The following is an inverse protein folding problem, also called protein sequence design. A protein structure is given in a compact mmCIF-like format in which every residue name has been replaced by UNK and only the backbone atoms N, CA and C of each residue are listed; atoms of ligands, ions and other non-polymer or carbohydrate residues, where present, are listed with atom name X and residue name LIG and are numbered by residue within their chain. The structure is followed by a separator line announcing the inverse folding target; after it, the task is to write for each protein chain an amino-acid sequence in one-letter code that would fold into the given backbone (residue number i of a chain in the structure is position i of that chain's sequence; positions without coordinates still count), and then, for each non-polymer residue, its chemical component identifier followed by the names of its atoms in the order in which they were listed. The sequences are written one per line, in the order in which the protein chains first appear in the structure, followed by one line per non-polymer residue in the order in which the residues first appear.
data_IF_929840446238
#
_entry.id   IF_929840446238
#
_cell.length_a   1.000
_cell.length_b   1.000
_cell.length_c   1.000
_cell.angle_alpha   90.00
_cell.angle_beta   90.00
_cell.angle_gamma   90.00
#
_symmetry.space_group_name_H-M   'P 1'
#
loop_
_entity.id
_entity.type
_entity.pdbx_description
1 polymer ?
#
# COMPACT_ATOMS: atom_id res chain seq x y z
N UNK A 1 -7.36 -17.85 -21.45
CA UNK A 1 -6.74 -17.50 -20.04
C UNK A 1 -6.80 -15.99 -20.38
N UNK A 2 -8.09 -15.52 -19.27
CA UNK A 2 -8.10 -13.85 -18.96
C UNK A 2 -6.47 -13.53 -18.83
N UNK A 3 -5.74 -12.57 -19.87
CA UNK A 3 -4.68 -11.99 -19.61
C UNK A 3 -5.34 -10.95 -18.28
N UNK A 4 -4.92 -10.92 -16.88
CA UNK A 4 -4.87 -10.55 -16.20
C UNK A 4 -4.12 -9.15 -16.41
N UNK A 5 -4.89 -7.80 -16.29
CA UNK A 5 -4.20 -6.88 -16.51
C UNK A 5 -3.47 -6.36 -15.63
N UNK A 6 -2.23 -6.50 -15.18
CA UNK A 6 -1.44 -6.10 -14.09
C UNK A 6 -1.62 -4.60 -13.81
N UNK A 7 -2.02 -4.06 -14.31
CA UNK A 7 -2.51 -2.65 -13.60
C UNK A 7 -3.63 -2.79 -13.37
N UNK A 8 -4.60 -3.60 -13.28
CA UNK A 8 -6.06 -3.61 -12.60
C UNK A 8 -5.59 -4.43 -11.28
N UNK A 9 -4.88 -5.60 -11.37
CA UNK A 9 -4.14 -6.62 -10.34
C UNK A 9 -3.92 -5.12 -9.11
N UNK A 10 -2.82 -4.18 -9.57
CA UNK A 10 -2.05 -3.29 -8.60
C UNK A 10 -3.10 -2.24 -8.04
N UNK A 11 -4.16 -1.62 -9.05
CA UNK A 11 -5.17 -0.71 -8.73
C UNK A 11 -5.91 -1.21 -7.06
N UNK A 12 -6.44 -2.67 -7.63
CA UNK A 12 -6.88 -3.14 -6.67
C UNK A 12 -6.39 -3.82 -5.25
N UNK A 13 -4.94 -4.03 -5.42
CA UNK A 13 -4.06 -4.17 -4.36
C UNK A 13 -4.00 -3.01 -3.75
N UNK A 14 -3.70 -1.99 -4.29
CA UNK A 14 -3.51 -0.38 -3.40
C UNK A 14 -5.08 -0.07 -3.05
N UNK A 15 -6.19 -0.65 -3.01
CA UNK A 15 -7.29 -0.30 -2.54
C UNK A 15 -7.39 -0.78 -1.14
N UNK A 16 -7.24 -2.40 -1.51
CA UNK A 16 -7.59 -3.37 -0.47
C UNK A 16 -6.35 -2.65 0.95
N UNK A 17 -5.26 -2.67 0.48
CA UNK A 17 -4.13 -2.01 1.66
C UNK A 17 -4.44 -0.67 1.75
N UNK A 18 -5.16 0.08 1.00
CA UNK A 18 -5.65 1.46 1.80
C UNK A 18 -6.92 1.21 3.05
N UNK A 19 -7.46 0.04 2.70
CA UNK A 19 -8.56 -0.28 3.92
C UNK A 19 -8.30 -0.66 4.91
N UNK A 20 -7.31 -1.58 4.46
CA UNK A 20 -6.51 -2.08 5.65
C UNK A 20 -5.30 -1.52 6.72
N UNK A 21 -5.07 -0.29 5.62
CA UNK A 21 -4.33 0.65 6.59
C UNK A 21 -4.88 1.77 7.42
N UNK A 22 -6.55 1.92 6.70
CA UNK A 22 -6.76 3.51 7.38
C UNK A 22 -6.55 3.49 8.60
N UNK A 23 -7.01 2.46 9.59
CA UNK A 23 -6.97 2.38 11.11
C UNK A 23 -5.37 2.84 11.64
N UNK A 24 -4.66 2.33 11.18
CA UNK A 24 -3.07 3.23 10.94
C UNK A 24 -2.78 4.17 11.09
N UNK A 25 -3.22 4.38 9.60
CA UNK A 25 -2.79 5.91 8.83
C UNK A 25 -3.76 6.86 9.38
N UNK A 26 -5.03 6.84 10.45
CA UNK A 26 -5.46 7.88 11.27
C UNK A 26 -4.83 7.64 12.56
N UNK A 27 -4.60 6.55 12.92
CA UNK A 27 -3.87 6.67 14.54
C UNK A 27 -2.09 7.37 14.39
N UNK A 28 -1.77 7.43 13.00
CA UNK A 28 -0.63 8.30 13.21
C UNK A 28 -0.74 9.83 12.64
N UNK A 29 -1.98 10.29 12.44
CA UNK A 29 -1.81 11.14 11.96
C UNK A 29 -1.59 11.90 10.14
N UNK A 30 -1.16 10.27 9.10
CA UNK A 30 -1.09 10.79 7.97
C UNK A 30 -2.32 10.67 7.21
N UNK A 31 -2.15 11.71 6.48
CA UNK A 31 -3.04 11.65 5.25
C UNK A 31 -3.24 10.43 3.98
N UNK A 32 -4.73 10.52 3.70
CA UNK A 32 -4.91 8.82 2.76
C UNK A 32 -4.30 9.07 1.56
N UNK A 33 -4.04 10.63 1.40
CA UNK A 33 -3.09 10.71 0.10
C UNK A 33 -1.53 10.13 0.16
N UNK A 34 -0.97 10.89 1.07
CA UNK A 34 0.28 10.23 1.37
C UNK A 34 0.39 8.70 1.71
N UNK A 35 -0.45 8.20 2.44
CA UNK A 35 -0.45 6.65 2.80
C UNK A 35 -0.58 6.17 1.46
N UNK A 36 -1.41 6.35 0.33
CA UNK A 36 -1.63 6.03 -1.00
C UNK A 36 -0.38 5.86 -1.66
N UNK A 37 0.14 7.13 -1.84
CA UNK A 37 1.46 7.02 -2.33
C UNK A 37 2.14 6.06 -1.74
N UNK A 38 2.30 6.13 -0.71
CA UNK A 38 3.58 5.02 -0.05
C UNK A 38 2.93 3.77 -0.51
N UNK A 39 1.96 3.18 -0.36
CA UNK A 39 1.53 2.30 -0.58
C UNK A 39 1.65 1.64 -2.34
N UNK A 40 1.67 2.49 -3.33
CA UNK A 40 1.66 2.26 -4.47
C UNK A 40 3.24 2.42 -4.79
N UNK A 41 4.43 3.71 -3.86
CA UNK A 41 5.55 3.09 -4.27
C UNK A 41 5.79 1.12 -3.83
N UNK A 42 5.46 1.15 -2.43
CA UNK A 42 6.11 -0.25 -1.98
C UNK A 42 5.29 -1.65 -3.20
N UNK A 43 4.29 -1.19 -3.73
CA UNK A 43 3.76 -2.14 -4.97
C UNK A 43 4.60 -2.26 -5.89
N UNK A 44 5.03 -0.84 -6.53
CA UNK A 44 6.08 -0.67 -7.50
C UNK A 44 7.75 -1.15 -7.57
N UNK A 45 7.87 -1.16 -5.73
CA UNK A 45 9.36 -2.02 -5.71
C UNK A 45 9.25 -3.26 -5.35
N UNK A 46 8.34 -4.34 -4.85
CA UNK A 46 8.03 -5.55 -5.35
C UNK A 46 6.37 -5.83 -5.41
N UNK A 47 6.37 -6.25 -6.70
CA UNK A 47 5.00 -6.62 -7.62
C UNK A 47 4.95 -7.68 -7.03
N UNK A 48 5.85 -8.26 -6.82
CA UNK A 48 5.66 -10.28 -6.63
C UNK A 48 5.50 -9.99 -5.04
N UNK A 49 5.42 -9.41 -3.99
CA UNK A 49 5.21 -9.34 -2.52
C UNK A 49 3.62 -10.27 -2.35
N UNK A 50 3.11 -11.06 -1.32
CA UNK A 50 2.10 -10.71 -1.23
C UNK A 50 1.34 -9.50 0.10
N UNK A 51 0.47 -9.42 -0.36
CA UNK A 51 -0.26 -8.28 0.43
C UNK A 51 -0.24 -8.38 2.16
N UNK A 52 0.65 -9.45 3.09
CA UNK A 52 1.11 -9.52 4.13
C UNK A 52 2.65 -8.79 4.34
N UNK A 53 3.63 -8.84 3.03
CA UNK A 53 4.82 -8.13 3.32
C UNK A 53 4.72 -6.73 2.44
N UNK A 54 3.65 -6.61 1.88
CA UNK A 54 3.03 -5.38 1.04
C UNK A 54 2.91 -4.09 2.53
N UNK A 55 2.08 -4.99 2.91
CA UNK A 55 1.58 -4.13 4.43
C UNK A 55 2.53 -3.55 5.41
N UNK A 56 3.93 -4.77 5.87
CA UNK A 56 4.48 -4.73 6.55
C UNK A 56 5.55 -3.38 6.55
N UNK A 57 5.80 -3.81 5.02
CA UNK A 57 6.85 -2.57 4.72
C UNK A 57 6.05 -0.95 3.93
N UNK A 58 4.68 -1.38 3.71
CA UNK A 58 4.02 0.27 3.90
C UNK A 58 3.71 1.00 5.22
N UNK A 59 3.80 -0.12 6.16
CA UNK A 59 3.69 0.85 7.11
C UNK A 59 5.09 1.18 7.89
N UNK A 60 6.58 0.74 7.40
CA UNK A 60 7.67 1.05 7.97
C UNK A 60 7.70 2.27 7.56
N UNK A 61 7.53 2.55 5.97
CA UNK A 61 7.82 3.66 5.34
C UNK A 61 6.51 4.57 5.70
N UNK A 62 5.84 4.37 6.25
CA UNK A 62 4.45 5.54 6.94
C UNK A 62 5.12 6.09 8.27
N UNK A 63 6.24 4.96 9.00
CA UNK A 63 6.81 5.57 9.94
C UNK A 63 8.16 6.30 10.01
N UNK A 64 8.42 6.05 8.95
CA UNK A 64 9.63 6.86 8.29
C UNK A 64 9.53 8.23 7.72
N UNK A 65 8.30 8.50 7.12
CA UNK A 65 7.78 9.39 6.63
C UNK A 65 7.13 10.54 7.57
N UNK A 66 7.22 10.31 8.46
CA UNK A 66 6.63 10.98 9.99
C UNK A 66 7.91 11.56 10.47
N UNK A 67 9.10 11.06 10.63
CA UNK A 67 10.55 11.37 11.46
C UNK A 67 10.87 12.45 10.18
#
# INVERSE_FOLDING_TARGET
MSETDPSADRAATIERLSERLSGFVQGIGMSGADAREIIDRVIASDPQAGDGDLMAKARTWMLIALG
#
